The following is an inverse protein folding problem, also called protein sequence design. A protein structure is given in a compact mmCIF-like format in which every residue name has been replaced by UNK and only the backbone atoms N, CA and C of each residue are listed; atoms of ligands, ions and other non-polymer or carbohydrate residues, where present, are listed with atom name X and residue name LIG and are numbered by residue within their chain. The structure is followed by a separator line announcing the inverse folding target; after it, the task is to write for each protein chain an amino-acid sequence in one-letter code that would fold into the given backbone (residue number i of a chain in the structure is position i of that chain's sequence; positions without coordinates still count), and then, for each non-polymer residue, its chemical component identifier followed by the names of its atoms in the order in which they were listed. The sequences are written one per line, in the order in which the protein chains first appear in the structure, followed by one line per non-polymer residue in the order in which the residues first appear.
data_IF_255994836910
#
_entry.id   IF_255994836910
#
_cell.length_a   1.000
_cell.length_b   1.000
_cell.length_c   1.000
_cell.angle_alpha   90.00
_cell.angle_beta   90.00
_cell.angle_gamma   90.00
#
_symmetry.space_group_name_H-M   'P 1'
#
loop_
_entity.id
_entity.type
_entity.pdbx_description
1 polymer ?
#
# COMPACT_ATOMS: atom_id res chain seq x y z
N UNK A 1 40.51 34.85 3.63
CA UNK A 1 39.70 35.20 2.48
C UNK A 1 39.42 33.61 1.68
N UNK A 2 38.18 33.13 2.23
CA UNK A 2 37.83 31.68 1.91
C UNK A 2 36.06 31.22 2.62
N UNK A 3 35.44 32.18 3.24
CA UNK A 3 34.50 31.50 3.31
C UNK A 3 32.95 31.95 2.69
N UNK A 4 32.81 33.09 2.50
CA UNK A 4 32.14 34.13 2.22
C UNK A 4 32.20 33.40 0.00
N UNK A 5 33.25 33.10 -0.31
CA UNK A 5 32.82 32.87 -1.71
C UNK A 5 31.93 31.20 -1.66
N UNK A 6 32.13 30.30 -0.78
CA UNK A 6 31.83 29.14 -0.44
C UNK A 6 30.07 29.11 -0.15
N UNK A 7 30.04 29.79 0.60
CA UNK A 7 28.67 30.67 1.03
C UNK A 7 27.36 30.75 0.20
N UNK A 8 28.23 31.69 -0.60
CA UNK A 8 27.84 32.28 -1.86
C UNK A 8 27.30 31.24 -2.60
N UNK A 9 28.28 30.35 -3.50
CA UNK A 9 28.39 29.22 -4.05
C UNK A 9 26.77 28.21 -3.70
N UNK A 10 27.12 28.18 -2.58
CA UNK A 10 25.80 26.86 -1.66
C UNK A 10 24.42 27.86 -2.11
N UNK A 11 24.19 28.67 -1.27
CA UNK A 11 23.07 29.84 -1.85
C UNK A 11 22.79 30.05 -3.35
N UNK A 12 23.50 30.05 -3.92
CA UNK A 12 23.21 30.01 -5.55
C UNK A 12 23.12 28.04 -5.85
N UNK A 13 23.00 27.60 -5.35
CA UNK A 13 23.03 26.27 -5.56
C UNK A 13 21.58 25.88 -5.01
N UNK A 14 21.20 26.00 -3.92
CA UNK A 14 20.18 25.89 -3.61
C UNK A 14 19.14 26.78 -3.88
N UNK A 15 19.17 27.99 -4.33
CA UNK A 15 18.42 28.64 -5.36
C UNK A 15 18.31 28.17 -6.52
N UNK A 16 19.34 27.84 -7.26
CA UNK A 16 18.78 27.31 -8.95
C UNK A 16 18.14 25.75 -8.48
N UNK A 17 18.48 25.12 -7.65
CA UNK A 17 17.71 23.63 -7.37
C UNK A 17 15.97 23.99 -6.93
N UNK A 18 15.94 25.15 -6.42
CA UNK A 18 14.37 25.32 -5.95
C UNK A 18 14.05 25.76 -7.26
N UNK A 19 14.64 26.75 -8.07
CA UNK A 19 13.72 27.80 -8.78
C UNK A 19 13.32 25.99 -10.18
N UNK A 20 14.58 25.71 -10.40
CA UNK A 20 14.28 24.69 -11.72
C UNK A 20 13.28 23.50 -10.93
N UNK A 21 13.12 23.47 -9.45
CA UNK A 21 12.27 22.73 -9.33
C UNK A 21 10.41 23.31 -9.15
N UNK A 22 10.58 24.53 -9.25
CA UNK A 22 9.08 25.58 -9.49
C UNK A 22 9.34 25.65 -10.80
N UNK A 23 10.15 25.64 -11.85
CA UNK A 23 9.63 25.40 -13.57
C UNK A 23 9.27 24.59 -13.63
N UNK A 24 9.82 23.07 -12.73
CA UNK A 24 9.66 22.01 -13.43
C UNK A 24 7.57 21.51 -13.02
N UNK A 25 7.67 21.94 -11.75
CA UNK A 25 6.28 21.90 -11.11
C UNK A 25 5.28 22.57 -11.71
N UNK A 26 5.54 23.59 -12.52
CA UNK A 26 4.63 25.28 -12.98
C UNK A 26 4.84 25.11 -14.73
N UNK A 27 5.78 24.35 -15.11
CA UNK A 27 5.92 23.60 -16.66
C UNK A 27 4.49 22.77 -16.90
N UNK A 28 3.33 23.44 -17.01
CA UNK A 28 2.36 22.46 -17.68
C UNK A 28 3.16 22.12 -19.00
N UNK A 29 2.97 20.35 -19.21
CA UNK A 29 3.37 20.28 -20.35
C UNK A 29 2.32 20.44 -22.06
N UNK A 30 2.85 21.40 -22.80
CA UNK A 30 1.29 21.85 -23.59
C UNK A 30 1.33 20.58 -24.64
N UNK A 31 -0.14 20.29 -24.63
CA UNK A 31 -0.18 18.86 -24.79
C UNK A 31 -0.15 18.85 -26.41
N UNK A 32 0.82 18.65 -27.48
CA UNK A 32 0.50 17.87 -29.02
C UNK A 32 -0.10 16.51 -28.31
N UNK A 33 -1.36 16.65 -29.13
CA UNK A 33 -2.21 15.69 -29.35
C UNK A 33 -1.83 14.61 -30.32
N UNK A 34 -1.26 12.97 -30.07
CA UNK A 34 -0.72 12.11 -30.73
C UNK A 34 0.90 12.10 -30.50
N UNK A 35 1.22 11.00 -29.69
CA UNK A 35 2.65 10.53 -29.50
C UNK A 35 2.94 10.38 -28.12
N UNK A 36 1.97 10.16 -27.34
CA UNK A 36 2.28 10.38 -25.91
C UNK A 36 3.15 8.51 -25.67
N UNK A 37 2.63 8.08 -25.81
CA UNK A 37 3.08 6.30 -25.76
C UNK A 37 4.95 6.27 -25.98
N UNK A 38 5.02 7.25 -27.60
CA UNK A 38 6.64 7.15 -28.13
C UNK A 38 7.39 7.87 -26.91
N UNK A 39 6.94 9.07 -26.36
CA UNK A 39 8.11 9.52 -25.26
C UNK A 39 7.89 9.08 -23.90
N UNK A 40 6.94 8.43 -23.94
CA UNK A 40 7.51 7.76 -22.59
C UNK A 40 8.39 6.06 -23.17
N UNK A 41 7.91 5.66 -24.08
CA UNK A 41 9.32 4.64 -23.92
C UNK A 41 10.82 5.06 -24.61
N UNK A 42 10.22 6.23 -24.83
CA UNK A 42 11.98 6.35 -25.41
C UNK A 42 13.11 7.10 -23.63
N UNK A 43 12.32 7.32 -23.21
CA UNK A 43 13.53 8.15 -21.37
C UNK A 43 13.25 6.82 -21.09
N UNK A 44 12.29 5.63 -20.94
CA UNK A 44 12.20 4.45 -20.29
C UNK A 44 12.88 3.48 -20.97
N UNK A 45 13.11 3.67 -22.30
CA UNK A 45 13.43 2.82 -23.06
C UNK A 45 15.91 2.96 -22.60
N UNK A 46 15.39 4.28 -22.66
CA UNK A 46 16.96 4.85 -22.15
C UNK A 46 17.89 4.37 -20.81
N UNK A 47 16.75 4.50 -19.87
CA UNK A 47 16.61 3.98 -18.33
C UNK A 47 16.81 2.52 -18.15
N UNK A 48 16.47 1.36 -19.24
CA UNK A 48 15.97 0.08 -19.43
C UNK A 48 17.60 -0.01 -19.95
N UNK A 49 17.93 0.91 -20.99
CA UNK A 49 19.10 0.56 -21.69
C UNK A 49 20.52 0.68 -21.01
N UNK A 50 20.22 1.82 -19.57
CA UNK A 50 21.51 2.06 -18.81
C UNK A 50 21.22 0.89 -17.77
N UNK A 51 19.93 0.27 -17.39
CA UNK A 51 19.84 -1.09 -16.59
C UNK A 51 20.53 -2.45 -17.39
N UNK A 52 20.61 -2.41 -18.83
CA UNK A 52 20.59 -3.19 -19.34
C UNK A 52 22.36 -3.01 -19.90
N UNK A 53 22.85 -2.35 -19.38
CA UNK A 53 24.15 -2.10 -19.64
C UNK A 53 24.86 -2.34 -18.57
N UNK A 54 24.24 -2.96 -17.23
CA UNK A 54 24.55 -3.20 -15.65
C UNK A 54 24.42 -5.01 -16.17
N UNK A 55 23.76 -5.43 -16.89
CA UNK A 55 24.38 -6.72 -17.18
C UNK A 55 25.37 -7.40 -15.95
N UNK A 56 24.60 -7.57 -15.12
CA UNK A 56 25.11 -8.53 -13.84
C UNK A 56 24.08 -10.02 -14.16
N UNK A 57 25.10 -10.72 -14.59
CA UNK A 57 25.01 -12.07 -14.02
C UNK A 57 23.95 -12.39 -13.46
N UNK A 58 22.98 -12.26 -12.76
CA UNK A 58 22.09 -12.59 -11.60
C UNK A 58 22.59 -13.75 -11.02
N UNK A 59 23.14 -14.21 -10.02
CA UNK A 59 23.73 -15.30 -9.42
C UNK A 59 22.36 -16.27 -9.77
N UNK A 60 22.33 -18.29 -10.11
CA UNK A 60 21.21 -18.79 -9.81
C UNK A 60 20.73 -19.07 -8.55
N UNK A 61 21.78 -18.65 -7.63
CA UNK A 61 21.00 -18.43 -5.80
C UNK A 61 19.88 -17.58 -6.20
N UNK A 62 20.24 -16.05 -6.97
CA UNK A 62 19.34 -15.13 -6.88
C UNK A 62 18.18 -15.11 -7.07
N UNK A 63 18.25 -16.51 -8.17
CA UNK A 63 17.30 -16.91 -9.50
C UNK A 63 16.21 -17.47 -8.53
N UNK A 64 16.76 -18.15 -7.77
CA UNK A 64 15.96 -19.17 -6.70
C UNK A 64 15.12 -18.31 -5.98
N UNK A 65 16.08 -17.14 -5.33
CA UNK A 65 15.65 -16.41 -4.19
C UNK A 65 14.31 -15.70 -4.67
N UNK A 66 14.25 -15.40 -6.03
CA UNK A 66 13.02 -14.41 -6.64
C UNK A 66 11.92 -15.72 -7.08
N UNK A 67 12.56 -16.44 -7.40
CA UNK A 67 11.43 -17.14 -7.36
C UNK A 67 10.32 -17.46 -6.50
N UNK A 68 8.91 -17.70 -6.66
CA UNK A 68 7.73 -17.89 -5.47
C UNK A 68 8.07 -18.45 -4.68
N UNK A 69 8.56 -17.83 -3.50
CA UNK A 69 8.54 -18.69 -2.71
C UNK A 69 7.61 -18.14 -1.65
N UNK A 70 6.74 -18.76 -1.02
CA UNK A 70 5.90 -18.37 0.39
C UNK A 70 6.98 -18.38 1.16
N UNK A 71 7.29 -16.87 2.02
CA UNK A 71 8.03 -16.60 2.50
C UNK A 71 8.21 -17.55 3.90
N UNK A 72 9.43 -18.50 3.99
CA UNK A 72 9.91 -19.44 4.80
C UNK A 72 9.81 -18.71 5.94
N UNK A 73 8.76 -18.30 6.48
CA UNK A 73 8.72 -17.88 7.99
C UNK A 73 8.74 -19.49 8.76
N UNK A 74 9.52 -19.07 9.22
CA UNK A 74 9.80 -20.61 10.37
C UNK A 74 9.19 -21.41 11.27
N UNK A 75 8.11 -22.53 10.86
CA UNK A 75 7.50 -22.87 11.10
C UNK A 75 7.19 -22.92 12.79
N UNK A 76 5.98 -21.64 13.44
CA UNK A 76 5.83 -21.81 14.36
C UNK A 76 5.70 -23.20 15.28
N UNK A 77 6.76 -23.19 16.41
CA UNK A 77 6.54 -24.38 17.31
C UNK A 77 5.24 -24.85 17.48
N UNK A 78 4.65 -23.76 17.97
CA UNK A 78 2.81 -23.98 18.57
C UNK A 78 1.78 -23.76 17.73
N UNK A 79 1.93 -23.14 16.81
CA UNK A 79 0.74 -23.16 15.81
C UNK A 79 1.09 -23.73 14.58
N UNK A 80 2.13 -24.41 13.84
CA UNK A 80 2.90 -24.73 12.65
C UNK A 80 2.49 -24.09 11.38
N UNK A 81 1.66 -22.49 12.05
CA UNK A 81 1.90 -21.71 10.17
C UNK A 81 3.06 -21.34 9.71
N UNK A 82 3.13 -21.40 8.54
CA UNK A 82 4.60 -20.74 8.29
C UNK A 82 4.23 -19.24 7.06
N UNK A 83 2.61 -18.74 7.24
CA UNK A 83 2.38 -17.67 6.57
C UNK A 83 2.92 -16.37 7.58
N UNK A 84 2.98 -15.17 6.85
CA UNK A 84 3.04 -13.68 7.21
C UNK A 84 1.68 -13.29 7.94
N UNK A 85 1.16 -14.18 8.74
CA UNK A 85 0.39 -13.61 9.50
C UNK A 85 0.14 -12.08 10.68
N UNK A 86 -0.47 -11.26 9.90
CA UNK A 86 -0.07 -9.92 10.34
C UNK A 86 -0.72 -9.89 11.32
N UNK A 87 0.09 -9.00 12.50
CA UNK A 87 0.05 -8.83 13.56
C UNK A 87 -1.03 -7.82 14.39
N UNK A 88 -2.36 -8.64 14.11
CA UNK A 88 -3.09 -8.26 14.61
C UNK A 88 -3.43 -8.88 16.53
N UNK A 89 -2.71 -8.09 17.46
CA UNK A 89 -3.01 -8.99 18.30
C UNK A 89 -4.35 -8.04 19.42
N UNK A 90 -4.99 -8.73 19.34
CA UNK A 90 -6.17 -8.29 20.43
C UNK A 90 -5.58 -9.01 21.86
N UNK A 91 -5.41 -7.91 22.63
CA UNK A 91 -5.52 -8.21 24.04
C UNK A 91 -6.47 -8.37 24.73
N UNK A 92 -6.48 -9.64 26.02
CA UNK A 92 -7.40 -9.86 26.75
C UNK A 92 -7.78 -8.73 28.02
N UNK A 93 -6.88 -7.46 27.67
CA UNK A 93 -7.13 -6.33 28.82
C UNK A 93 -7.30 -5.35 27.61
N UNK A 94 -8.58 -4.56 27.65
CA UNK A 94 -8.68 -2.80 27.25
C UNK A 94 -7.77 -2.62 25.92
N UNK A 95 -8.02 -2.81 24.53
CA UNK A 95 -7.69 -2.52 23.47
C UNK A 95 -6.77 -1.33 23.41
N UNK A 96 -5.50 -1.19 23.67
CA UNK A 96 -5.12 0.36 23.24
C UNK A 96 -4.43 0.40 22.30
N UNK A 97 -5.36 0.26 21.14
CA UNK A 97 -5.02 0.25 19.72
C UNK A 97 -4.76 1.89 19.30
N UNK A 98 -5.15 2.46 20.28
CA UNK A 98 -5.15 4.32 20.29
C UNK A 98 -3.74 4.75 20.49
N UNK A 99 -3.36 4.40 21.96
CA UNK A 99 -1.84 4.39 22.39
C UNK A 99 -0.62 3.95 21.10
N UNK A 100 -1.11 2.54 20.89
CA UNK A 100 0.07 1.70 20.10
C UNK A 100 -0.05 2.67 18.53
N UNK A 101 -0.92 2.90 18.73
CA UNK A 101 -0.95 4.26 17.20
C UNK A 101 -0.53 5.54 17.43
N UNK A 102 -0.88 6.11 18.67
CA UNK A 102 0.00 7.29 19.05
C UNK A 102 1.54 6.84 18.92
N UNK A 103 1.99 6.05 19.89
CA UNK A 103 3.08 5.37 19.93
C UNK A 103 4.12 5.63 18.67
N UNK A 104 3.06 4.96 17.24
CA UNK A 104 3.83 4.56 16.36
C UNK A 104 4.06 6.04 15.29
N UNK A 105 3.28 6.87 15.61
CA UNK A 105 2.92 8.30 14.88
C UNK A 105 4.06 9.32 15.80
N UNK A 106 4.41 8.52 16.74
CA UNK A 106 5.72 9.63 17.48
C UNK A 106 7.35 8.56 17.24
N UNK A 107 6.85 7.73 15.98
CA UNK A 107 8.42 7.02 15.64
C UNK A 107 8.67 5.84 17.32
N UNK A 108 7.78 5.84 17.81
CA UNK A 108 8.05 4.78 19.01
C UNK A 108 8.33 3.41 18.98
N UNK A 109 8.72 2.27 18.71
CA UNK A 109 7.97 1.36 18.61
C UNK A 109 7.46 0.83 19.23
N UNK A 110 5.81 0.42 18.88
CA UNK A 110 4.84 0.34 19.39
C UNK A 110 5.40 -1.16 20.58
N UNK A 111 4.98 -0.76 21.61
CA UNK A 111 5.10 -2.32 23.02
C UNK A 111 4.53 -3.57 22.42
N UNK A 112 5.75 -4.14 22.08
CA UNK A 112 5.59 -5.76 21.44
C UNK A 112 4.51 -6.42 22.10
N UNK A 113 3.30 -6.23 21.05
CA UNK A 113 2.61 -6.80 21.37
C UNK A 113 2.23 -8.32 21.79
N UNK A 114 2.99 -8.89 22.69
CA UNK A 114 2.64 -10.11 22.78
C UNK A 114 1.27 -10.75 22.00
N UNK A 115 1.93 -11.85 21.20
CA UNK A 115 0.51 -12.61 20.11
C UNK A 115 0.08 -13.13 20.94
N UNK A 116 -1.04 -13.03 21.58
CA UNK A 116 -2.45 -13.35 22.27
C UNK A 116 -3.03 -13.66 21.10
N UNK A 117 -3.21 -14.04 20.13
CA UNK A 117 -4.31 -13.77 18.98
C UNK A 117 -5.48 -14.39 20.12
N UNK A 118 -6.46 -13.69 20.74
CA UNK A 118 -7.53 -14.46 20.56
C UNK A 118 -8.37 -14.36 18.81
N UNK A 119 -8.62 -15.82 18.83
CA UNK A 119 -8.81 -16.53 17.09
C UNK A 119 -10.26 -15.50 17.03
N UNK A 120 -10.10 -14.84 16.12
CA UNK A 120 -11.24 -14.09 15.29
C UNK A 120 -12.43 -15.08 15.06
N UNK A 121 -13.51 -15.09 15.39
CA UNK A 121 -14.43 -15.93 15.32
C UNK A 121 -14.57 -16.29 13.97
N UNK A 122 -14.39 -17.01 13.73
CA UNK A 122 -14.54 -17.93 11.77
C UNK A 122 -15.95 -17.53 11.42
N UNK A 123 -16.79 -17.51 12.54
CA UNK A 123 -18.22 -17.58 11.81
C UNK A 123 -18.56 -16.54 10.75
N UNK A 124 -19.02 -16.66 9.71
CA UNK A 124 -19.28 -15.14 8.84
C UNK A 124 -18.25 -14.74 7.99
N UNK A 125 -16.67 -15.48 8.13
CA UNK A 125 -15.84 -15.03 7.18
C UNK A 125 -15.63 -16.00 6.23
N UNK A 126 -15.38 -15.19 4.88
CA UNK A 126 -14.90 -15.78 3.47
C UNK A 126 -13.95 -16.34 3.23
N UNK A 127 -13.12 -17.06 2.97
CA UNK A 127 -12.20 -17.46 2.77
C UNK A 127 -11.31 -16.72 1.63
N UNK A 128 -9.93 -16.47 1.50
CA UNK A 128 -9.24 -15.63 0.53
C UNK A 128 -9.01 -16.88 -0.70
N UNK A 129 -9.18 -16.14 -1.85
CA UNK A 129 -9.65 -14.40 -2.42
C UNK A 129 -11.02 -14.34 -2.46
N UNK A 130 -11.86 -14.96 -1.93
CA UNK A 130 -13.25 -14.65 -2.24
C UNK A 130 -13.90 -13.21 -0.78
N UNK A 131 -13.42 -13.41 0.42
CA UNK A 131 -13.00 -11.99 0.64
C UNK A 131 -12.64 -11.13 0.19
N UNK A 132 -12.29 -11.10 -1.32
CA UNK A 132 -11.33 -9.56 -1.43
C UNK A 132 -12.57 -8.34 -1.81
N UNK A 133 -13.58 -8.78 -1.93
CA UNK A 133 -14.96 -7.94 -2.62
C UNK A 133 -15.98 -8.22 -1.91
N UNK A 134 -16.01 -9.07 -0.40
CA UNK A 134 -17.37 -9.33 0.28
C UNK A 134 -17.81 -8.13 1.20
N UNK A 135 -18.76 -7.55 1.65
CA UNK A 135 -19.16 -7.04 2.52
C UNK A 135 -18.51 -7.67 3.75
N UNK A 136 -17.85 -6.79 4.81
CA UNK A 136 -17.29 -7.47 6.23
C UNK A 136 -18.51 -7.25 7.33
N UNK A 137 -18.64 -7.62 8.21
CA UNK A 137 -19.67 -7.66 9.03
C UNK A 137 -19.18 -6.83 10.22
N UNK A 138 -20.39 -6.07 11.37
CA UNK A 138 -19.63 -5.37 12.18
C UNK A 138 -19.11 -6.11 13.03
N UNK A 139 -19.33 -6.87 13.30
CA UNK A 139 -19.05 -7.68 14.55
C UNK A 139 -17.78 -8.35 14.74
N UNK A 140 -17.02 -7.90 13.18
CA UNK A 140 -15.33 -8.59 13.08
C UNK A 140 -14.32 -7.77 13.40
N UNK A 141 -14.75 -6.95 13.47
CA UNK A 141 -14.00 -5.36 13.48
C UNK A 141 -13.88 -4.46 14.96
N UNK A 142 -13.28 -3.78 15.28
CA UNK A 142 -13.34 -2.73 16.84
C UNK A 142 -13.90 -1.39 16.40
N UNK A 143 -14.33 -1.26 17.12
CA UNK A 143 -15.07 -0.21 16.98
C UNK A 143 -14.57 0.85 18.29
N UNK A 144 -13.84 0.38 19.49
CA UNK A 144 -13.91 1.36 20.39
C UNK A 144 -12.61 2.31 20.00
N UNK A 145 -13.25 3.74 20.90
CA UNK A 145 -11.98 4.79 20.37
C UNK A 145 -12.18 5.50 18.63
N UNK A 146 -13.27 4.86 17.62
CA UNK A 146 -13.98 5.37 16.65
C UNK A 146 -14.95 6.05 16.81
N UNK A 147 -15.36 6.77 16.25
CA UNK A 147 -16.51 7.68 16.22
C UNK A 147 -17.44 7.35 15.66
N UNK A 148 -17.43 6.69 14.61
CA UNK A 148 -19.06 5.76 14.03
C UNK A 148 -18.61 3.95 14.94
N UNK A 149 -20.19 3.51 14.75
CA UNK A 149 -20.29 1.89 15.53
C UNK A 149 -20.65 1.04 14.35
N UNK A 150 -20.87 1.40 13.51
CA UNK A 150 -21.17 0.74 12.60
C UNK A 150 -20.21 1.08 11.08
N UNK A 151 -20.68 -0.03 9.92
CA UNK A 151 -20.04 0.41 8.69
C UNK A 151 -20.78 1.45 7.89
N UNK A 152 -22.49 1.31 8.04
CA UNK A 152 -23.15 2.25 7.67
C UNK A 152 -23.08 3.74 8.17
N UNK A 153 -22.81 4.32 9.51
CA UNK A 153 -22.06 5.28 9.85
C UNK A 153 -21.08 5.81 8.42
N UNK A 154 -20.16 5.03 8.12
CA UNK A 154 -18.74 4.87 7.27
C UNK A 154 -19.37 5.43 5.88
N UNK A 155 -19.85 4.54 5.29
CA UNK A 155 -20.62 5.34 4.07
C UNK A 155 -20.80 6.30 3.11
N UNK A 156 -21.23 7.50 4.52
CA UNK A 156 -21.31 8.56 3.60
C UNK A 156 -20.19 9.67 4.71
N UNK A 157 -19.56 9.14 5.43
CA UNK A 157 -18.70 9.99 6.53
C UNK A 157 -17.40 10.22 5.49
N UNK A 158 -16.81 11.49 5.31
CA UNK A 158 -15.78 12.07 4.58
C UNK A 158 -14.79 11.55 6.32
N UNK A 159 -13.82 10.55 5.60
CA UNK A 159 -12.59 10.23 6.73
C UNK A 159 -11.80 10.55 6.60
N UNK A 160 -10.70 10.50 5.52
CA UNK A 160 -9.48 11.22 5.13
C UNK A 160 -10.26 11.89 3.50
N UNK A 161 -9.70 12.39 2.80
CA UNK A 161 -9.38 13.59 1.70
C UNK A 161 -10.11 12.70 0.77
N UNK A 162 -9.62 11.69 0.66
CA UNK A 162 -9.87 10.31 -0.82
C UNK A 162 -10.79 9.45 -0.13
N UNK A 163 -11.35 9.31 1.22
CA UNK A 163 -12.36 8.66 1.81
C UNK A 163 -13.73 8.62 1.63
N UNK A 164 -14.31 8.30 0.82
CA UNK A 164 -15.73 8.83 1.10
C UNK A 164 -16.29 7.63 0.05
N UNK A 165 -16.88 6.74 0.78
CA UNK A 165 -17.47 5.42 1.00
C UNK A 165 -16.56 4.33 0.51
N UNK A 166 -15.59 4.19 1.49
CA UNK A 166 -14.59 3.13 1.08
C UNK A 166 -14.93 1.79 1.97
N UNK A 167 -15.93 2.01 2.56
CA UNK A 167 -16.32 0.08 3.19
C UNK A 167 -17.40 0.04 2.15
N UNK A 168 -17.86 0.82 1.26
CA UNK A 168 -19.20 -0.02 0.83
C UNK A 168 -18.96 -0.71 -0.73
N UNK A 169 -19.00 -2.03 -0.04
CA UNK A 169 -18.98 -2.64 -1.60
C UNK A 169 -19.98 -3.33 -2.50
N UNK A 170 -21.35 -2.88 -1.86
CA UNK A 170 -22.42 -2.94 -2.79
C UNK A 170 -22.84 -2.15 -3.54
N UNK A 171 -22.91 -0.74 -3.15
CA UNK A 171 -23.01 0.51 -3.44
C UNK A 171 -22.12 1.13 -4.09
N UNK A 172 -20.57 0.90 -3.30
CA UNK A 172 -19.73 2.30 -3.46
C UNK A 172 -18.73 1.65 -5.01
N UNK A 173 -17.82 2.58 -4.63
CA UNK A 173 -16.80 2.86 -6.71
C UNK A 173 -15.81 1.73 -6.40
N UNK A 174 -15.32 1.29 -5.16
CA UNK A 174 -14.09 0.81 -4.91
C UNK A 174 -13.14 -0.32 -5.55
N UNK A 175 -14.54 -1.17 -6.14
CA UNK A 175 -13.87 -2.18 -6.75
C UNK A 175 -13.78 -1.82 -8.05
N UNK A 176 -14.10 -0.46 -8.65
CA UNK A 176 -13.70 0.03 -10.38
C UNK A 176 -12.41 1.33 -10.20
N UNK A 177 -11.93 1.53 -9.02
CA UNK A 177 -10.36 1.82 -8.35
C UNK A 177 -9.75 1.33 -9.03
N UNK A 178 -8.45 1.61 -9.72
CA UNK A 178 -7.24 1.03 -10.10
C UNK A 178 -7.83 0.71 -11.59
N UNK A 179 -8.83 0.09 -11.94
CA UNK A 179 -9.55 -0.70 -13.42
C UNK A 179 -10.06 0.37 -14.18
N UNK A 180 -10.09 1.74 -13.73
CA UNK A 180 -10.92 2.67 -14.61
C UNK A 180 -9.75 3.75 -14.63
N UNK A 181 -9.54 4.36 -15.59
CA UNK A 181 -8.77 5.89 -15.18
C UNK A 181 -10.24 6.84 -14.61
N UNK A 182 -10.15 7.58 -13.53
CA UNK A 182 -10.60 9.15 -13.26
C UNK A 182 -10.48 10.64 -13.80
N UNK A 183 -8.92 10.15 -14.29
CA UNK A 183 -8.59 11.60 -14.76
C UNK A 183 -7.37 10.88 -15.82
N UNK A 184 -6.98 11.87 -16.87
CA UNK A 184 -5.92 11.58 -18.23
C UNK A 184 -4.21 10.82 -17.84
N UNK A 185 -4.07 11.65 -16.38
CA UNK A 185 -2.63 10.73 -15.76
C UNK A 185 -2.58 9.60 -14.61
N UNK A 186 -3.99 8.97 -14.66
CA UNK A 186 -4.49 7.94 -14.05
C UNK A 186 -3.51 6.75 -14.65
N UNK A 187 -2.88 6.09 -13.94
CA UNK A 187 -2.52 4.82 -14.41
C UNK A 187 -3.08 3.16 -14.11
N UNK A 188 -3.54 2.45 -14.88
CA UNK A 188 -3.85 1.12 -13.96
C UNK A 188 -3.06 0.29 -13.93
N UNK A 189 -4.14 -0.03 -12.66
CA UNK A 189 -3.09 -1.65 -12.69
C UNK A 189 -2.54 -2.28 -13.63
N UNK A 190 -3.14 -3.05 -14.84
CA UNK A 190 -2.57 -3.54 -15.61
C UNK A 190 -1.65 -3.08 -16.47
N UNK A 191 -1.80 -1.55 -16.48
CA UNK A 191 -0.61 -0.75 -17.44
C UNK A 191 0.82 -0.73 -16.47
N UNK A 192 0.90 -0.47 -15.04
CA UNK A 192 1.78 -0.84 -14.32
C UNK A 192 2.39 -2.54 -14.39
N UNK A 193 1.39 -2.97 -14.52
CA UNK A 193 2.27 -4.90 -14.36
C UNK A 193 2.73 -4.68 -15.76
N UNK A 194 2.00 -4.55 -17.06
CA UNK A 194 2.66 -4.11 -17.98
C UNK A 194 4.17 -3.70 -18.41
N UNK A 195 4.65 -2.56 -17.89
CA UNK A 195 5.62 -1.54 -17.50
C UNK A 195 7.03 -2.82 -17.53
N UNK A 196 6.80 -4.03 -16.84
CA UNK A 196 7.79 -5.10 -16.67
C UNK A 196 6.94 -6.36 -16.92
N UNK A 197 7.17 -6.79 -18.40
CA UNK A 197 6.65 -8.40 -18.69
C UNK A 197 6.88 -9.35 -17.63
N UNK A 198 5.70 -9.11 -16.39
CA UNK A 198 5.70 -10.29 -15.69
C UNK A 198 6.50 -10.51 -14.39
N UNK A 199 7.22 -9.44 -14.22
CA UNK A 199 8.64 -8.97 -13.48
C UNK A 199 7.84 -8.35 -12.35
N UNK A 200 7.13 -7.46 -12.24
CA UNK A 200 6.54 -6.94 -10.74
C UNK A 200 5.72 -8.19 -10.18
N UNK A 201 6.24 -8.52 -8.44
CA UNK A 201 5.80 -9.59 -7.73
C UNK A 201 5.80 -9.67 -6.59
N UNK A 202 6.23 -7.82 -6.12
CA UNK A 202 6.39 -7.83 -4.87
C UNK A 202 5.77 -6.01 -5.01
N UNK A 203 5.00 -5.40 -4.08
CA UNK A 203 5.30 -4.00 -4.02
C UNK A 203 4.68 -3.66 -2.50
N UNK A 204 4.79 -2.45 -2.23
CA UNK A 204 4.46 -1.52 -1.25
C UNK A 204 3.53 -0.71 -0.75
N UNK A 205 2.53 -0.54 -0.11
CA UNK A 205 1.25 0.00 -0.21
C UNK A 205 1.02 0.85 0.99
N UNK A 206 1.39 2.10 1.37
CA UNK A 206 1.71 2.89 2.32
C UNK A 206 0.45 3.99 2.72
N UNK A 207 0.07 3.67 3.26
CA UNK A 207 -1.43 4.50 3.74
C UNK A 207 -2.59 3.79 2.71
N UNK A 208 -2.47 2.49 2.70
CA UNK A 208 -3.28 1.54 1.51
C UNK A 208 -4.97 1.63 1.65
N UNK A 209 -5.00 2.40 2.96
CA UNK A 209 -6.65 2.86 3.16
C UNK A 209 -7.19 1.43 3.84
N UNK A 210 -8.29 1.35 3.02
CA UNK A 210 -9.57 0.09 3.20
C UNK A 210 -8.61 -0.75 2.13
N UNK A 211 -7.31 -1.01 1.67
CA UNK A 211 -6.95 -1.89 1.28
C UNK A 211 -7.07 -2.13 -0.56
N UNK A 212 -7.77 -1.22 -1.17
CA UNK A 212 -8.62 -1.92 -2.49
C UNK A 212 -7.22 -2.00 -3.20
N UNK A 213 -6.02 -1.17 -3.42
CA UNK A 213 -4.93 -1.53 -4.49
C UNK A 213 -3.90 -2.74 -4.20
N UNK A 214 -4.17 -3.21 -3.08
CA UNK A 214 -3.68 -4.68 -2.23
C UNK A 214 -4.79 -5.56 -2.93
N UNK A 215 -6.29 -5.81 -2.67
CA UNK A 215 -7.18 -6.46 -3.64
C UNK A 215 -6.47 -6.72 -4.96
N UNK A 216 -6.49 -5.56 -5.54
CA UNK A 216 -6.48 -5.37 -7.08
C UNK A 216 -5.43 -6.22 -7.12
N UNK A 217 -4.27 -6.07 -6.63
CA UNK A 217 -2.85 -6.38 -7.39
C UNK A 217 -2.99 -8.27 -6.36
N UNK A 218 -3.86 -8.80 -5.61
CA UNK A 218 -4.25 -9.79 -5.07
C UNK A 218 -4.42 -10.30 -6.26
N UNK A 219 -5.46 -9.85 -7.16
CA UNK A 219 -6.13 -10.88 -8.24
C UNK A 219 -5.06 -11.33 -9.18
N UNK A 220 -3.83 -10.37 -9.22
CA UNK A 220 -2.94 -10.67 -10.48
C UNK A 220 -1.77 -11.64 -9.73
N UNK A 221 -1.86 -11.91 -8.78
CA UNK A 221 -1.01 -12.61 -8.32
C UNK A 221 0.39 -11.78 -7.89
N UNK A 222 0.22 -10.35 -7.33
CA UNK A 222 0.80 -9.66 -6.86
C UNK A 222 0.60 -9.52 -5.54
N UNK A 223 1.94 -9.73 -4.57
CA UNK A 223 1.95 -9.34 -2.94
C UNK A 223 1.45 -8.10 -2.87
N UNK A 224 0.96 -7.30 -2.14
CA UNK A 224 1.31 -6.21 -1.96
C UNK A 224 1.33 -5.69 -0.16
N UNK A 225 2.64 -5.51 0.40
CA UNK A 225 3.03 -5.07 1.95
C UNK A 225 2.04 -3.87 1.96
N UNK A 226 0.80 -3.93 2.53
CA UNK A 226 -0.03 -2.89 3.45
C UNK A 226 0.26 -2.41 4.46
N UNK A 227 0.03 -0.83 4.68
CA UNK A 227 0.40 -0.28 5.93
C UNK A 227 -0.56 0.75 6.23
N UNK A 228 -1.50 0.63 6.99
CA UNK A 228 -2.65 1.42 7.24
C UNK A 228 -2.65 1.76 8.32
N UNK A 229 -3.32 3.23 9.17
CA UNK A 229 -3.69 3.80 10.46
C UNK A 229 -5.27 3.39 10.68
N UNK A 230 -5.73 3.09 11.90
CA UNK A 230 -6.74 3.52 12.35
C UNK A 230 -7.20 5.17 11.86
N UNK A 231 -6.84 5.61 10.97
CA UNK A 231 -7.69 7.49 10.72
C UNK A 231 -9.69 7.47 11.15
N UNK A 232 -9.84 7.08 12.61
CA UNK A 232 -11.44 7.35 12.53
C UNK A 232 -12.21 6.81 11.68
N UNK A 233 -11.78 5.36 11.27
CA UNK A 233 -12.18 3.95 10.85
C UNK A 233 -11.45 3.06 11.58
N UNK A 234 -12.10 1.73 11.10
CA UNK A 234 -11.19 0.02 11.42
C UNK A 234 -10.42 -0.05 10.15
N UNK A 235 -9.79 0.47 9.99
CA UNK A 235 -8.70 -0.21 8.40
C UNK A 235 -8.23 -1.21 8.67
N UNK A 236 -7.52 -1.44 9.62
CA UNK A 236 -6.25 -2.39 10.03
C UNK A 236 -7.37 -3.49 10.27
N UNK A 237 -8.32 -4.34 11.32
CA UNK A 237 -8.95 -4.89 10.91
C UNK A 237 -9.85 -5.64 9.85
N UNK A 238 -10.31 -4.46 8.90
CA UNK A 238 -10.87 -4.56 7.87
C UNK A 238 -10.21 -4.98 6.80
N UNK A 239 -8.90 -4.12 6.54
CA UNK A 239 -7.74 -5.38 5.34
C UNK A 239 -7.99 -6.54 6.22
N UNK A 240 -7.01 -6.74 6.76
CA UNK A 240 -6.54 -8.20 7.74
C UNK A 240 -8.15 -9.34 7.24
N UNK A 241 -9.52 -9.21 7.53
CA UNK A 241 -10.56 -10.00 7.00
C UNK A 241 -10.21 -10.08 5.54
N UNK A 242 -9.96 -8.97 5.11
CA UNK A 242 -10.27 -9.11 3.37
C UNK A 242 -8.68 -9.17 2.46
N UNK A 243 -7.94 -9.27 3.02
CA UNK A 243 -6.20 -9.39 2.14
C UNK A 243 -5.80 -10.75 2.82
N UNK A 244 -5.58 -11.34 4.20
CA UNK A 244 -5.34 -12.30 4.61
C UNK A 244 -5.71 -13.89 4.75
N UNK A 245 -5.20 -14.69 3.93
CA UNK A 245 -5.66 -15.96 3.94
C UNK A 245 -5.94 -16.62 5.34
N UNK A 246 -7.06 -16.94 5.74
CA UNK A 246 -7.67 -17.80 7.02
C UNK A 246 -8.29 -18.92 6.95
#
# INVERSE_FOLDING_TARGET
MCSSALNFIMLFYVLATNLFAFYVFTSTPKTHTGNKVLFISEHVSLILREINILKFSVPNELKLFLQFHPLPLGKDSKTGMAEMVCSVGHSFHEDDWSLAQKLILKGCEPLLRRRLTKPIPMEGLFPFPLSLWKPVSNDVVTWSGLSCKNFGCLYSKKIVEDCVGCFDFVNGNDKQKFVKTSSKIDFLADDVLALRNGGIRIGLDIGGGSGNLAAKMAERNVTLITSTLNADAPFNDFIVVRLVPM
#
